data_IF_318244056937
#
_entry.id   IF_318244056937
#
_cell.length_a   1.000
_cell.length_b   1.000
_cell.length_c   1.000
_cell.angle_alpha   90.00
_cell.angle_beta   90.00
_cell.angle_gamma   90.00
#
_symmetry.space_group_name_H-M   'P 1'
#
loop_
_entity.id
_entity.type
_entity.pdbx_description
1 polymer ?
#
# COMPACT_ATOMS: atom_id res chain seq x y z
N UNK A 1 4.22 18.91 -14.29
CA UNK A 1 4.71 17.90 -13.53
C UNK A 1 4.38 16.59 -14.70
N UNK A 2 5.07 15.94 -15.03
CA UNK A 2 4.58 14.91 -15.78
C UNK A 2 4.69 13.24 -14.93
N UNK A 3 4.55 12.18 -15.45
CA UNK A 3 4.16 11.25 -14.64
C UNK A 3 5.61 10.46 -13.93
N UNK A 4 6.48 10.44 -14.71
CA UNK A 4 7.88 10.48 -13.96
C UNK A 4 8.26 10.93 -12.59
N UNK A 5 8.10 12.27 -13.04
CA UNK A 5 8.02 13.34 -11.97
C UNK A 5 7.47 12.91 -10.87
N UNK A 6 5.90 12.73 -11.30
CA UNK A 6 5.12 12.06 -10.06
C UNK A 6 5.37 10.94 -9.20
N UNK A 7 5.98 9.70 -10.10
CA UNK A 7 6.55 8.56 -9.46
C UNK A 7 7.74 9.21 -8.37
N UNK A 8 8.30 9.50 -9.16
CA UNK A 8 9.93 9.91 -8.43
C UNK A 8 9.30 10.95 -7.10
N UNK A 9 8.59 11.90 -6.93
CA UNK A 9 8.17 12.33 -5.85
C UNK A 9 7.56 11.78 -5.04
N UNK A 10 6.54 10.88 -5.24
CA UNK A 10 5.60 9.68 -4.22
C UNK A 10 6.21 8.75 -3.99
N UNK A 11 6.97 8.28 -4.15
CA UNK A 11 8.59 7.64 -3.94
C UNK A 11 9.38 8.11 -3.05
N UNK A 12 9.47 9.22 -3.08
CA UNK A 12 10.55 9.80 -2.04
C UNK A 12 9.89 10.02 -0.61
N UNK A 13 8.29 10.58 -1.05
CA UNK A 13 7.79 10.12 0.64
C UNK A 13 7.57 9.21 1.18
N UNK A 14 7.15 8.01 0.35
CA UNK A 14 6.73 6.67 0.84
C UNK A 14 8.22 6.29 1.54
N UNK A 15 9.35 6.47 0.95
CA UNK A 15 10.88 6.25 1.20
C UNK A 15 11.10 6.32 2.88
N UNK A 16 10.56 7.86 2.90
CA UNK A 16 10.44 8.60 4.43
C UNK A 16 9.70 7.56 5.52
N UNK A 17 8.69 6.99 4.85
CA UNK A 17 8.19 6.00 5.97
C UNK A 17 8.52 4.64 6.13
N UNK A 18 9.13 3.89 4.99
CA UNK A 18 9.86 2.68 5.14
C UNK A 18 10.05 1.57 6.42
N UNK A 19 10.91 2.88 7.34
CA UNK A 19 11.11 2.36 8.59
C UNK A 19 10.28 1.51 9.41
N UNK A 20 9.10 2.68 9.39
CA UNK A 20 7.68 2.40 10.06
C UNK A 20 7.61 1.64 9.51
N UNK A 21 6.64 1.11 8.44
CA UNK A 21 6.12 0.04 7.75
C UNK A 21 6.86 -1.25 7.53
N UNK A 22 7.86 -1.26 7.06
CA UNK A 22 8.57 -2.38 7.68
C UNK A 22 8.67 -3.19 8.77
N UNK A 23 8.66 -2.13 9.61
CA UNK A 23 8.15 -2.94 10.88
C UNK A 23 6.52 -3.55 11.18
N UNK A 24 5.57 -2.50 10.79
CA UNK A 24 4.30 -3.13 10.25
C UNK A 24 4.02 -4.13 9.69
N UNK A 25 5.37 -4.15 8.33
CA UNK A 25 4.52 -5.33 7.73
C UNK A 25 5.44 -6.57 8.25
N UNK A 26 6.61 -6.85 8.77
CA UNK A 26 7.00 -7.35 9.78
C UNK A 26 6.07 -8.34 11.10
N UNK A 27 5.25 -7.12 11.81
CA UNK A 27 4.25 -7.64 12.54
C UNK A 27 3.21 -8.54 11.64
N UNK A 28 3.11 -8.30 10.73
CA UNK A 28 1.36 -8.66 10.04
C UNK A 28 1.88 -9.92 9.17
N UNK A 29 3.32 -10.01 9.04
CA UNK A 29 3.45 -10.89 8.64
C UNK A 29 3.71 -12.39 9.83
N UNK A 30 4.66 -11.53 10.60
CA UNK A 30 4.51 -12.95 11.97
C UNK A 30 2.65 -13.22 12.12
N UNK A 31 1.78 -12.68 11.97
CA UNK A 31 0.00 -12.96 12.74
C UNK A 31 0.02 -13.82 11.39
N UNK A 32 0.19 -13.28 10.02
CA UNK A 32 -0.08 -13.86 9.11
C UNK A 32 -0.32 -15.99 9.00
N UNK A 33 1.61 -15.76 9.20
CA UNK A 33 1.81 -16.48 9.26
C UNK A 33 1.03 -17.90 9.80
N UNK A 34 0.09 -17.58 11.20
CA UNK A 34 -0.46 -18.12 12.09
C UNK A 34 -1.77 -18.83 11.25
N UNK A 35 -2.09 -18.67 10.24
CA UNK A 35 -3.48 -18.73 9.65
C UNK A 35 -3.70 -18.23 8.02
N UNK A 36 -3.04 -17.28 7.90
CA UNK A 36 -3.58 -16.23 6.91
C UNK A 36 -3.17 -17.02 5.49
N UNK A 37 -3.73 -16.84 4.29
CA UNK A 37 -3.73 -17.31 2.88
C UNK A 37 -3.17 -16.61 2.35
N UNK A 38 -3.37 -15.25 2.48
CA UNK A 38 -2.59 -14.21 2.20
C UNK A 38 -2.64 -12.67 2.55
N UNK A 39 -1.79 -11.61 2.00
CA UNK A 39 -2.08 -10.72 2.72
C UNK A 39 -2.31 -9.70 1.47
N UNK A 40 -3.30 -8.92 1.33
CA UNK A 40 -3.65 -7.52 0.00
C UNK A 40 -3.55 -6.28 1.05
N UNK A 41 -2.87 -5.81 0.05
CA UNK A 41 -2.24 -4.27 0.48
C UNK A 41 -3.21 -3.28 -0.34
N UNK A 42 -4.24 -3.12 0.12
CA UNK A 42 -5.01 -1.86 -0.86
C UNK A 42 -5.27 -0.74 -0.65
N UNK A 43 -4.90 -0.30 -1.61
CA UNK A 43 -4.74 1.04 -1.92
C UNK A 43 -5.92 1.95 -2.08
N UNK A 44 -6.62 2.79 -1.44
CA UNK A 44 -8.22 3.58 -1.40
C UNK A 44 -7.42 5.26 -1.52
N UNK A 45 -8.03 5.19 -3.29
CA UNK A 45 -8.10 6.94 -3.28
C UNK A 45 -9.31 7.66 -3.01
N UNK A 46 -9.05 8.81 -2.32
CA UNK A 46 -10.11 9.47 -1.84
C UNK A 46 -11.62 9.67 -3.43
N UNK A 47 -12.87 9.87 -3.30
CA UNK A 47 -13.64 10.57 -4.05
C UNK A 47 -13.40 11.01 -4.99
N UNK A 48 -12.72 12.03 -4.55
CA UNK A 48 -12.41 13.46 -5.22
C UNK A 48 -11.02 13.48 -6.37
N UNK A 49 -10.22 12.45 -5.78
CA UNK A 49 -8.75 12.12 -6.59
C UNK A 49 -8.02 13.44 -6.68
N UNK A 50 -8.35 14.22 -5.72
CA UNK A 50 -7.07 15.21 -5.49
C UNK A 50 -5.81 15.30 -4.69
N UNK A 51 -5.61 14.13 -4.13
CA UNK A 51 -4.18 13.32 -3.51
C UNK A 51 -4.08 12.76 -2.61
N UNK A 52 -5.45 12.72 -1.40
CA UNK A 52 -5.56 11.64 -0.26
C UNK A 52 -5.70 10.06 -1.13
N UNK A 53 -4.92 9.42 -0.18
CA UNK A 53 -5.00 7.92 -0.55
C UNK A 53 -4.26 6.92 0.79
N UNK A 54 -4.90 6.25 1.00
CA UNK A 54 -4.29 5.32 2.38
C UNK A 54 -4.04 3.95 1.66
N UNK A 55 -3.35 3.51 2.20
CA UNK A 55 -2.65 1.92 1.85
C UNK A 55 -2.65 1.05 3.60
N UNK A 56 -3.71 0.00 3.08
CA UNK A 56 -3.94 -0.77 4.27
C UNK A 56 -3.68 -2.19 3.88
N UNK A 57 -3.32 -3.01 4.71
CA UNK A 57 -3.01 -4.70 4.49
C UNK A 57 -4.17 -5.15 4.78
N UNK A 58 -5.10 -5.86 4.49
CA UNK A 58 -5.92 -7.00 4.14
C UNK A 58 -5.66 -8.41 4.19
N UNK A 59 -6.18 -9.13 5.67
CA UNK A 59 -5.52 -10.78 5.49
C UNK A 59 -6.58 -11.34 4.63
N UNK A 60 -6.50 -12.41 4.15
CA UNK A 60 -7.32 -13.67 3.34
C UNK A 60 -7.35 -14.91 3.64
N UNK A 61 -8.34 -15.48 4.02
CA UNK A 61 -8.55 -17.00 4.43
C UNK A 61 -9.13 -17.10 5.30
N UNK A 62 -9.29 -18.00 6.17
CA UNK A 62 -10.34 -18.23 7.30
C UNK A 62 -10.05 -17.84 8.62
N UNK A 63 -9.36 -17.65 8.97
CA UNK A 63 -8.78 -16.33 10.27
C UNK A 63 -8.33 -15.01 9.69
N UNK A 64 -8.66 -14.50 8.51
CA UNK A 64 -9.00 -12.85 8.06
C UNK A 64 -9.34 -12.15 9.35
N UNK A 65 -10.56 -12.30 9.66
CA UNK A 65 -12.18 -11.54 9.90
C UNK A 65 -11.28 -11.26 11.61
N UNK A 66 -10.62 -12.39 12.02
CA UNK A 66 -9.72 -12.29 13.52
C UNK A 66 -8.56 -11.86 13.86
N UNK A 67 -8.05 -11.72 12.62
CA UNK A 67 -6.33 -10.91 12.39
C UNK A 67 -6.69 -9.54 12.26
N UNK A 68 -7.78 -9.27 11.28
CA UNK A 68 -7.80 -8.04 11.12
C UNK A 68 -8.74 -7.25 12.50
N UNK A 69 -9.63 -7.81 12.96
CA UNK A 69 -9.84 -7.09 13.96
C UNK A 69 -8.74 -7.15 15.16
N UNK A 70 -8.18 -7.90 15.29
CA UNK A 70 -7.25 -8.16 16.51
C UNK A 70 -6.12 -7.05 16.28
N UNK A 71 -5.63 -7.05 14.56
CA UNK A 71 -4.67 -6.17 14.63
C UNK A 71 -5.21 -4.69 14.32
N UNK A 72 -6.32 -4.45 14.18
CA UNK A 72 -6.62 -2.95 13.94
C UNK A 72 -6.15 -2.07 13.02
N UNK A 73 -5.77 -0.95 13.81
CA UNK A 73 -4.76 0.41 13.28
C UNK A 73 -3.27 0.09 12.64
N UNK A 74 -2.84 -1.29 13.64
CA UNK A 74 -1.67 -1.62 12.63
C UNK A 74 -1.55 -2.23 11.35
N UNK A 75 -2.86 -2.44 10.64
CA UNK A 75 -2.69 -2.62 9.19
C UNK A 75 -2.88 -1.06 8.35
N UNK A 76 -3.30 -0.01 9.11
CA UNK A 76 -2.56 1.19 8.45
C UNK A 76 -1.37 1.06 7.85
N UNK A 77 -0.63 0.86 7.00
CA UNK A 77 0.95 1.16 6.37
C UNK A 77 1.03 2.54 6.21
N UNK A 78 -0.03 3.35 5.29
CA UNK A 78 0.48 4.96 4.97
C UNK A 78 -1.00 5.52 4.75
N UNK A 79 -0.86 6.77 5.65
CA UNK A 79 -2.28 7.79 5.27
C UNK A 79 -2.05 8.62 5.07
N UNK A 80 -2.72 9.30 4.18
CA UNK A 80 -2.43 11.23 3.75
C UNK A 80 -3.57 12.00 4.41
N UNK A 81 -3.46 12.73 5.24
CA UNK A 81 -4.61 13.81 5.87
C UNK A 81 -4.67 14.74 5.32
N UNK A 82 -5.44 15.67 5.61
CA UNK A 82 -5.13 17.13 5.04
C UNK A 82 -5.15 18.16 6.56
N UNK A 83 -3.61 18.66 6.69
CA UNK A 83 -3.03 19.36 7.75
C UNK A 83 -3.59 20.58 7.31
N UNK A 84 -3.00 21.52 8.31
CA UNK A 84 -2.80 22.88 8.43
C UNK A 84 -2.49 23.43 7.15
N UNK A 85 -1.56 23.18 6.62
CA UNK A 85 -0.30 23.63 5.40
C UNK A 85 -0.45 22.82 4.13
N UNK A 86 -1.62 21.88 4.13
CA UNK A 86 -1.95 21.06 2.71
C UNK A 86 -1.66 19.58 3.78
N UNK A 87 -1.68 18.62 2.43
CA UNK A 87 -1.66 17.23 2.67
C UNK A 87 -0.29 17.11 3.34
N UNK A 88 -0.62 16.26 4.49
CA UNK A 88 0.46 15.40 5.45
C UNK A 88 0.21 13.89 5.26
N UNK A 89 1.36 13.38 5.14
CA UNK A 89 2.29 13.59 4.24
C UNK A 89 2.34 14.55 2.84
N UNK A 90 3.50 14.99 2.66
CA UNK A 90 3.45 16.12 1.63
C UNK A 90 3.62 15.35 0.50
N UNK A 91 2.29 14.34 -0.21
CA UNK A 91 2.43 13.72 -1.55
C UNK A 91 2.40 14.86 -2.56
N UNK A 92 2.78 14.72 -3.73
CA UNK A 92 2.41 15.54 -5.26
C UNK A 92 1.31 15.10 -5.59
N UNK A 93 0.64 16.71 -6.13
CA UNK A 93 -0.54 16.66 -6.86
C UNK A 93 -1.03 15.91 -7.78
N UNK A 94 -1.94 15.73 -8.70
CA UNK A 94 -2.48 14.76 -9.53
C UNK A 94 -1.92 15.54 -10.71
N UNK A 95 -0.86 15.12 -11.69
CA UNK A 95 -0.97 15.95 -12.83
C UNK A 95 -1.67 16.22 -13.96
N UNK A 96 -0.99 16.97 -14.39
CA UNK A 96 -2.61 17.68 -15.12
C UNK A 96 -2.94 17.24 -16.43
N UNK A 97 -4.37 16.86 -16.84
CA UNK A 97 -4.59 16.23 -17.48
C UNK A 97 -5.37 14.93 -17.24
N UNK A 98 -4.29 13.94 -16.11
CA UNK A 98 -4.86 12.61 -15.74
C UNK A 98 -6.08 12.35 -15.39
N UNK A 99 -6.79 11.64 -15.76
CA UNK A 99 -7.89 10.73 -15.43
C UNK A 99 -7.92 10.07 -13.76
N UNK A 100 -8.98 9.85 -12.82
CA UNK A 100 -8.64 9.12 -11.56
C UNK A 100 -7.76 7.71 -11.85
N UNK A 101 -8.10 7.11 -12.97
CA UNK A 101 -8.23 5.80 -13.13
C UNK A 101 -6.26 5.46 -13.20
N UNK A 102 -5.65 6.84 -13.62
CA UNK A 102 -4.46 7.05 -14.75
C UNK A 102 -3.53 7.63 -13.60
N UNK A 103 -4.24 8.10 -12.01
CA UNK A 103 -3.91 8.44 -10.91
C UNK A 103 -3.50 6.97 -10.27
N UNK A 104 -5.10 6.22 -10.02
CA UNK A 104 -4.99 4.95 -9.26
C UNK A 104 -3.91 4.19 -9.42
N UNK A 105 -3.80 3.99 -11.13
CA UNK A 105 -3.05 2.76 -11.52
C UNK A 105 -1.46 3.17 -10.99
N UNK A 106 -1.02 5.08 -11.46
CA UNK A 106 0.39 5.04 -11.32
C UNK A 106 0.69 5.52 -9.45
N UNK A 107 -0.16 5.00 -8.49
CA UNK A 107 -0.20 5.09 -7.30
C UNK A 107 0.28 3.68 -6.84
N UNK A 108 -0.82 2.77 -7.42
CA UNK A 108 -0.73 1.14 -7.23
C UNK A 108 0.32 0.75 -7.37
N UNK A 109 1.53 1.20 -8.53
CA UNK A 109 2.38 0.73 -9.19
C UNK A 109 3.69 1.32 -8.06
N UNK A 110 3.81 2.57 -7.75
CA UNK A 110 5.06 2.84 -7.04
C UNK A 110 4.73 2.39 -5.81
N UNK A 111 3.24 2.50 -5.19
CA UNK A 111 3.21 1.12 -3.70
C UNK A 111 3.68 -0.06 -3.68
N UNK A 112 3.58 -0.49 -4.85
CA UNK A 112 3.87 -1.98 -5.47
C UNK A 112 5.00 -2.28 -5.74
N UNK A 113 6.32 -1.50 -5.87
CA UNK A 113 7.29 -1.26 -5.95
C UNK A 113 8.05 -0.52 -4.75
N UNK A 114 7.23 -0.13 -4.33
CA UNK A 114 8.05 0.27 -2.13
C UNK A 114 7.18 -1.01 -1.74
N UNK A 115 6.70 -1.09 -1.46
CA UNK A 115 6.24 -2.65 -0.60
C UNK A 115 7.10 -3.56 -0.72
N UNK A 116 7.44 -3.85 -2.11
CA UNK A 116 8.43 -5.51 -2.44
C UNK A 116 9.65 -5.43 -1.48
N UNK A 117 10.45 -4.61 -1.64
CA UNK A 117 12.06 -4.49 -1.05
C UNK A 117 11.68 -4.48 0.53
N UNK A 118 10.22 -4.26 1.60
CA UNK A 118 10.07 -4.02 2.35
C UNK A 118 9.60 -4.85 3.02
N UNK A 119 9.12 -5.93 2.61
CA UNK A 119 8.55 -7.69 3.05
C UNK A 119 9.42 -8.38 3.12
N UNK A 120 9.37 -8.58 4.73
CA UNK A 120 10.05 -10.23 5.37
C UNK A 120 10.06 -11.01 4.76
N UNK A 121 11.58 -11.54 4.38
CA UNK A 121 12.27 -12.88 3.75
C UNK A 121 11.56 -14.09 4.44
N UNK A 122 10.70 -14.92 4.06
CA UNK A 122 10.52 -16.21 4.66
C UNK A 122 8.33 -16.35 4.59
N UNK A 123 8.50 -17.84 4.67
CA UNK A 123 6.86 -18.19 4.60
C UNK A 123 6.60 -17.82 3.10
N UNK A 124 7.18 -19.02 1.90
CA UNK A 124 6.85 -19.33 0.90
C UNK A 124 5.43 -19.44 0.74
N UNK A 125 4.48 -19.82 1.30
CA UNK A 125 3.24 -19.92 1.30
C UNK A 125 2.25 -18.44 0.82
N UNK A 126 2.61 -17.88 2.18
CA UNK A 126 2.03 -16.46 2.06
C UNK A 126 1.75 -15.47 0.70
N UNK A 127 0.96 -15.46 0.13
CA UNK A 127 0.72 -14.30 -0.87
C UNK A 127 0.81 -13.13 -0.62
N UNK A 128 1.30 -11.80 -1.05
CA UNK A 128 1.30 -10.40 -1.04
C UNK A 128 1.13 -10.23 -2.47
N UNK A 129 -0.32 -8.87 -2.08
CA UNK A 129 -0.36 -8.70 -3.61
C UNK A 129 -0.84 -6.95 -3.09
N UNK A 130 -0.48 -6.37 -4.38
CA UNK A 130 -0.94 -4.72 -3.86
C UNK A 130 -2.46 -4.16 -5.05
N UNK A 131 -3.23 -3.78 -5.10
CA UNK A 131 -4.21 -3.69 -4.98
C UNK A 131 -5.26 -2.40 -4.63
N UNK A 132 -6.27 -2.69 -5.38
CA UNK A 132 -7.10 -1.63 -4.82
C UNK A 132 -8.77 -2.38 -4.52
N UNK A 133 -9.10 -1.65 -3.50
CA UNK A 133 -10.66 -3.00 -3.03
C UNK A 133 -11.52 -2.98 -3.87
N UNK A 134 -11.49 -1.99 -4.74
CA UNK A 134 -12.99 -1.77 -5.61
C UNK A 134 -12.63 -2.40 -7.23
N UNK A 135 -11.56 -2.97 -7.21
CA UNK A 135 -10.80 -4.30 -8.30
C UNK A 135 -10.83 -3.24 -9.61
N UNK A 136 -10.21 -1.79 -9.31
CA UNK A 136 -10.10 -1.23 -10.05
C UNK A 136 -9.06 -0.92 -11.49
N UNK A 137 -7.78 -1.03 -10.00
CA UNK A 137 -6.48 -1.83 -10.55
C UNK A 137 -6.28 -3.26 -10.88
N UNK A 138 -5.90 -3.74 -11.91
CA UNK A 138 -5.15 -5.07 -11.64
C UNK A 138 -4.04 -5.82 -10.39
N UNK A 139 -4.09 -6.70 -9.50
CA UNK A 139 -3.55 -6.73 -8.29
C UNK A 139 -2.18 -7.11 -8.42
N UNK A 140 -1.35 -6.26 -7.87
CA UNK A 140 0.70 -6.71 -8.59
C UNK A 140 1.13 -7.65 -7.36
N UNK A 141 1.29 -8.50 -7.92
CA UNK A 141 1.95 -10.01 -7.00
C UNK A 141 3.36 -9.21 -6.03
N UNK A 142 3.86 -8.92 -5.32
CA UNK A 142 5.01 -8.66 -4.52
C UNK A 142 5.49 -9.83 -3.47
N UNK A 143 6.89 -9.37 -3.36
CA UNK A 143 7.74 -10.41 -2.64
C UNK A 143 7.61 -11.86 -2.83
N UNK A 144 7.62 -12.37 -4.42
CA UNK A 144 8.59 -13.20 -5.12
C UNK A 144 9.54 -13.13 -5.51
N UNK A 145 10.84 -12.86 -4.31
CA UNK A 145 11.95 -12.97 -5.02
C UNK A 145 12.15 -14.71 -5.11
N UNK A 146 12.50 -15.21 -6.32
CA UNK A 146 13.25 -16.27 -6.83
C UNK A 146 14.70 -16.31 -6.45
N UNK A 147 14.56 -17.31 -5.46
CA UNK A 147 16.32 -17.89 -4.79
C UNK A 147 17.30 -17.92 -5.56
#
# INVERSE_FOLDING_TARGET
>A
MGAVEYRDALRAVLDAMSPSVADRLSTLHRAATAGADGVLIDVFLDQDAEGPFGVWARFEGADSFTLDRRLGDLRELFSVIWGEEGWEPPVPARPAGWSRDQLEDAIVEVVAEWIDPLLPRGAPDLRWEVGTPDGGTDPIQVGIHDD
#
